data_IF_611337156945
#
_entry.id   IF_611337156945
#
_cell.length_a   1.000
_cell.length_b   1.000
_cell.length_c   1.000
_cell.angle_alpha   90.00
_cell.angle_beta   90.00
_cell.angle_gamma   90.00
#
_symmetry.space_group_name_H-M   'P 1'
#
loop_
_entity.id
_entity.type
_entity.pdbx_description
1 polymer ?
#
# COMPACT_ATOMS: atom_id res chain seq x y z
N UNK A 1 -9.61 -45.71 44.31
CA UNK A 1 -9.41 -43.77 44.28
C UNK A 1 -7.62 -43.96 44.00
N UNK A 2 -7.37 -43.62 42.62
CA UNK A 2 -5.78 -42.56 41.89
C UNK A 2 -6.12 -41.63 41.10
N UNK A 3 -6.41 -40.60 41.17
CA UNK A 3 -6.14 -39.51 39.98
C UNK A 3 -4.95 -39.20 39.36
N UNK A 4 -4.80 -39.46 38.16
CA UNK A 4 -3.62 -39.14 37.68
C UNK A 4 -4.19 -37.80 36.93
N UNK A 5 -3.42 -36.68 37.55
CA UNK A 5 -3.68 -35.53 36.68
C UNK A 5 -3.12 -35.13 35.43
N UNK A 6 -2.93 -35.25 34.27
CA UNK A 6 -2.36 -34.88 33.50
C UNK A 6 -2.55 -33.28 33.23
N UNK A 7 -1.32 -32.75 33.85
CA UNK A 7 -1.52 -30.90 33.37
C UNK A 7 -0.99 -30.94 32.19
N UNK A 8 -2.03 -30.78 31.38
CA UNK A 8 -1.67 -29.97 30.14
C UNK A 8 -1.23 -28.88 29.98
N UNK A 9 0.10 -28.98 30.17
CA UNK A 9 1.06 -27.59 29.90
C UNK A 9 0.68 -27.10 28.53
N UNK A 10 -0.73 -26.52 28.15
CA UNK A 10 -0.31 -25.29 26.71
C UNK A 10 -0.35 -24.62 26.99
N UNK A 11 1.24 -24.52 26.31
CA UNK A 11 1.99 -23.24 26.06
C UNK A 11 1.40 -22.81 24.73
N UNK A 12 0.39 -21.78 25.67
CA UNK A 12 -0.04 -20.83 23.87
C UNK A 12 1.50 -19.80 23.67
N UNK A 13 2.28 -20.62 22.47
CA UNK A 13 3.44 -19.55 22.05
C UNK A 13 2.67 -18.45 21.10
N UNK A 14 2.45 -17.61 21.88
CA UNK A 14 1.67 -16.22 21.17
C UNK A 14 3.49 -15.87 20.36
N UNK A 15 3.82 -16.00 19.09
CA UNK A 15 4.64 -15.70 18.86
C UNK A 15 4.01 -13.99 18.12
N UNK A 16 4.73 -12.86 19.09
CA UNK A 16 4.37 -11.51 19.08
C UNK A 16 4.99 -11.66 17.26
N UNK A 17 4.70 -11.50 16.44
CA UNK A 17 5.27 -11.51 15.45
C UNK A 17 5.83 -10.31 15.34
N UNK A 18 7.14 -9.70 15.71
CA UNK A 18 7.79 -8.74 15.51
C UNK A 18 7.60 -8.52 13.89
N UNK A 19 7.01 -7.91 13.18
CA UNK A 19 7.38 -7.77 11.86
C UNK A 19 8.16 -6.65 11.76
N UNK A 20 9.31 -6.94 11.21
CA UNK A 20 10.53 -5.77 10.71
C UNK A 20 10.64 -5.67 9.20
N UNK A 21 10.33 -4.41 9.39
CA UNK A 21 9.99 -3.55 7.73
C UNK A 21 11.75 -4.98 6.62
N UNK A 22 11.24 -4.56 6.03
CA UNK A 22 11.96 -5.67 4.60
C UNK A 22 13.08 -5.22 4.53
N UNK A 23 13.79 -5.82 4.79
CA UNK A 23 15.68 -5.29 4.57
C UNK A 23 15.46 -5.15 3.25
N UNK A 24 17.04 -4.84 2.81
CA UNK A 24 17.31 -4.06 1.71
C UNK A 24 17.60 -5.35 0.50
N UNK A 25 18.30 -6.13 1.34
CA UNK A 25 18.89 -7.93 0.50
C UNK A 25 16.96 -8.41 0.54
N UNK A 26 15.83 -8.49 1.05
CA UNK A 26 14.65 -9.14 0.60
C UNK A 26 14.11 -8.14 -0.26
N UNK A 27 14.11 -6.96 -0.31
CA UNK A 27 14.00 -5.92 -2.06
C UNK A 27 14.57 -6.37 -2.83
N UNK A 28 15.61 -6.72 -2.66
CA UNK A 28 16.58 -6.86 -3.72
C UNK A 28 16.48 -8.09 -4.58
N UNK A 29 16.31 -9.31 -3.30
CA UNK A 29 16.22 -10.78 -4.10
C UNK A 29 14.91 -11.01 -4.87
N UNK A 30 13.64 -10.42 -3.90
CA UNK A 30 12.09 -10.32 -4.71
C UNK A 30 12.02 -9.69 -6.01
N UNK A 31 12.71 -8.47 -5.84
CA UNK A 31 12.61 -7.70 -7.23
C UNK A 31 13.96 -8.63 -8.39
N UNK A 32 14.71 -9.03 -8.04
CA UNK A 32 15.05 -10.01 -9.16
C UNK A 32 14.37 -11.33 -9.37
N UNK A 33 13.77 -11.71 -8.73
CA UNK A 33 12.63 -13.07 -8.76
C UNK A 33 11.33 -12.65 -9.61
N UNK A 34 10.66 -11.24 -9.36
CA UNK A 34 9.64 -11.48 -10.37
C UNK A 34 9.73 -10.09 -11.54
N UNK A 35 10.72 -9.93 -11.24
CA UNK A 35 11.55 -9.30 -12.48
C UNK A 35 10.71 -9.06 -14.13
N UNK A 36 10.44 -10.65 -14.58
CA UNK A 36 9.60 -11.21 -15.89
C UNK A 36 8.42 -11.04 -15.62
N UNK A 37 7.94 -10.73 -14.79
CA UNK A 37 6.39 -10.37 -14.55
C UNK A 37 5.95 -8.84 -15.30
N UNK A 38 4.57 -8.95 -15.60
CA UNK A 38 4.34 -7.82 -16.13
C UNK A 38 4.27 -6.65 -14.64
N UNK A 39 4.49 -5.21 -15.11
CA UNK A 39 3.93 -4.65 -13.58
C UNK A 39 2.90 -4.40 -12.69
N UNK A 40 1.66 -4.95 -13.35
CA UNK A 40 0.35 -5.58 -12.48
C UNK A 40 0.55 -6.60 -11.38
N UNK A 41 1.16 -7.40 -12.40
CA UNK A 41 1.60 -8.77 -11.25
C UNK A 41 2.54 -8.39 -10.61
N UNK A 42 3.91 -7.60 -10.82
CA UNK A 42 4.78 -7.34 -9.70
C UNK A 42 4.33 -6.53 -8.72
N UNK A 43 3.09 -5.72 -8.71
CA UNK A 43 2.43 -5.03 -7.78
C UNK A 43 1.83 -5.74 -6.61
N UNK A 44 1.15 -6.53 -7.38
CA UNK A 44 0.33 -7.55 -7.13
C UNK A 44 1.07 -8.69 -5.78
N UNK A 45 1.99 -9.06 -6.54
CA UNK A 45 3.15 -9.39 -6.02
C UNK A 45 4.00 -9.36 -4.88
N UNK A 46 4.13 -8.15 -4.50
CA UNK A 46 4.56 -7.04 -3.34
C UNK A 46 3.19 -7.17 -2.69
N UNK A 47 2.03 -6.48 -3.12
CA UNK A 47 0.95 -6.33 -1.76
C UNK A 47 1.09 -7.57 -1.26
N UNK A 48 0.68 -9.13 -1.79
CA UNK A 48 1.06 -10.57 -0.94
C UNK A 48 1.83 -10.80 0.01
N UNK A 49 3.03 -9.70 -0.34
CA UNK A 49 3.98 -9.71 0.86
C UNK A 49 4.03 -9.13 1.97
N UNK A 50 2.95 -7.97 1.79
CA UNK A 50 2.34 -7.54 3.42
C UNK A 50 1.67 -8.63 3.92
N UNK A 51 0.80 -9.19 3.17
CA UNK A 51 -0.11 -10.28 3.75
C UNK A 51 0.39 -10.74 5.67
N UNK A 52 -0.16 -10.02 6.58
CA UNK A 52 0.39 -10.45 7.77
C UNK A 52 1.28 -9.28 8.72
N UNK A 53 1.31 -8.57 7.96
CA UNK A 53 2.27 -7.14 7.86
C UNK A 53 1.02 -5.71 8.90
N UNK A 54 1.47 -5.94 10.36
CA UNK A 54 0.69 -5.23 11.42
C UNK A 54 -0.24 -3.47 11.06
N UNK A 55 -1.31 -4.13 10.55
CA UNK A 55 -1.99 -2.59 10.57
C UNK A 55 -1.35 -1.52 11.46
N UNK A 56 -0.86 -0.40 10.59
CA UNK A 56 -0.65 1.15 11.38
C UNK A 56 -2.11 2.17 11.73
N UNK A 57 -1.96 1.63 13.38
CA UNK A 57 -2.55 2.80 13.76
C UNK A 57 -2.71 4.20 14.51
N UNK A 58 -1.38 4.45 13.51
CA UNK A 58 -1.34 5.60 13.96
C UNK A 58 -1.99 6.65 12.80
N UNK A 59 -2.29 7.72 13.36
CA UNK A 59 -3.35 8.46 12.50
C UNK A 59 -2.54 9.42 11.53
N UNK A 60 -1.39 9.66 11.84
CA UNK A 60 -0.64 10.54 10.94
C UNK A 60 -0.27 9.54 9.88
N UNK A 61 -0.02 8.23 10.15
CA UNK A 61 1.20 6.99 9.74
C UNK A 61 2.45 7.24 10.04
N UNK A 62 3.25 5.80 10.31
CA UNK A 62 4.47 5.73 11.40
C UNK A 62 5.35 6.31 10.14
N UNK A 63 5.30 6.49 8.92
CA UNK A 63 6.75 6.74 7.82
C UNK A 63 6.19 8.49 8.31
N UNK A 64 5.29 8.67 8.42
CA UNK A 64 5.20 10.31 8.65
C UNK A 64 5.54 10.69 10.13
N UNK A 65 5.24 10.08 10.91
CA UNK A 65 5.79 10.18 12.41
C UNK A 65 7.09 10.34 12.42
N UNK A 66 7.88 9.19 12.16
CA UNK A 66 9.30 8.74 11.91
C UNK A 66 10.21 9.64 10.62
N UNK A 67 9.77 10.26 9.94
CA UNK A 67 10.24 11.60 8.96
C UNK A 67 10.91 10.52 7.76
N UNK A 68 10.34 9.25 7.81
CA UNK A 68 10.99 8.26 7.11
C UNK A 68 9.99 7.91 5.81
N UNK A 69 10.96 7.25 4.62
CA UNK A 69 10.16 7.44 3.69
C UNK A 69 9.44 5.59 3.13
N UNK A 70 10.30 5.05 4.04
CA UNK A 70 10.47 3.27 4.28
C UNK A 70 10.19 2.95 5.68
N UNK A 71 9.17 2.85 6.43
CA UNK A 71 8.27 1.70 6.96
C UNK A 71 7.41 0.85 6.95
N UNK A 72 7.97 -0.26 6.63
CA UNK A 72 7.80 -1.64 6.11
C UNK A 72 6.75 -2.46 7.32
N UNK A 73 7.56 -2.00 8.48
CA UNK A 73 6.84 -2.81 10.19
C UNK A 73 5.85 -2.72 10.65
N UNK A 74 4.91 -1.67 9.52
CA UNK A 74 3.51 -1.70 10.06
C UNK A 74 2.45 -0.67 8.85
N UNK A 75 1.42 -0.96 7.89
CA UNK A 75 1.10 -0.39 7.12
C UNK A 75 -0.54 -0.14 7.19
N UNK A 76 -0.74 1.13 6.99
CA UNK A 76 -2.04 1.60 6.64
C UNK A 76 -2.33 1.55 4.88
N UNK A 77 -3.71 1.24 4.52
CA UNK A 77 -4.19 1.15 3.68
C UNK A 77 -3.54 2.04 2.40
N UNK A 78 -2.87 3.46 2.97
CA UNK A 78 -2.27 4.33 1.50
C UNK A 78 -1.36 4.01 1.77
N UNK A 79 -0.16 3.50 2.76
CA UNK A 79 1.16 3.21 2.75
C UNK A 79 1.14 1.74 1.99
N UNK A 80 -0.06 1.08 2.20
CA UNK A 80 0.51 -0.37 1.34
C UNK A 80 0.12 0.01 -0.17
N UNK A 81 -0.81 0.67 -0.37
CA UNK A 81 -0.88 0.86 -1.87
C UNK A 81 -0.04 2.04 -2.26
N UNK A 82 0.95 2.83 -2.13
CA UNK A 82 1.64 3.56 -2.24
C UNK A 82 3.37 2.54 -2.41
N UNK A 83 3.43 2.00 -1.48
CA UNK A 83 4.39 0.71 -1.52
C UNK A 83 5.10 -0.35 -2.17
N UNK A 84 3.58 -0.84 -2.44
CA UNK A 84 3.68 -2.42 -3.75
C UNK A 84 3.82 -1.65 -4.69
N UNK A 85 3.08 -0.31 -5.24
CA UNK A 85 2.84 0.30 -6.48
C UNK A 85 4.62 0.99 -6.47
N UNK A 86 5.21 1.36 -5.77
CA UNK A 86 7.01 1.54 -5.46
C UNK A 86 7.83 0.22 -5.74
N UNK A 87 7.34 -0.17 -4.96
CA UNK A 87 8.36 -1.81 -5.45
C UNK A 87 7.86 -2.71 -6.48
N UNK A 88 6.84 -2.12 -7.22
CA UNK A 88 6.25 -2.99 -8.28
C UNK A 88 6.86 -1.70 -9.40
N UNK A 89 7.48 -0.79 -9.44
CA UNK A 89 7.73 0.45 -10.16
C UNK A 89 9.98 0.48 -10.05
N UNK A 90 10.22 -0.37 -9.47
CA UNK A 90 11.53 -0.25 -9.05
C UNK A 90 12.49 -1.83 -9.41
N UNK A 91 13.36 -1.42 -9.75
CA UNK A 91 14.51 -2.85 -9.77
C UNK A 91 15.59 -2.89 -8.81
N UNK A 92 15.62 -1.83 -7.83
CA UNK A 92 16.38 -1.19 -6.93
C UNK A 92 15.39 -1.21 -5.26
N UNK A 93 16.55 -1.18 -4.70
CA UNK A 93 15.86 -0.53 -3.00
C UNK A 93 16.02 0.96 -3.18
N UNK A 94 17.20 1.24 -3.51
CA UNK A 94 17.03 2.99 -3.23
C UNK A 94 16.40 3.41 -4.39
N UNK A 95 15.83 2.40 -5.81
CA UNK A 95 15.10 3.30 -6.80
C UNK A 95 13.39 3.03 -6.20
N UNK A 96 13.12 1.97 -5.32
CA UNK A 96 11.88 2.20 -4.68
C UNK A 96 11.64 3.11 -4.04
N UNK A 97 12.96 3.91 -2.64
CA UNK A 97 13.29 4.74 -2.37
C UNK A 97 12.78 6.47 -3.54
N UNK A 98 13.15 6.44 -4.25
CA UNK A 98 13.38 7.40 -5.45
C UNK A 98 12.03 7.39 -5.51
N UNK A 99 11.41 6.29 -6.15
CA UNK A 99 10.19 6.46 -6.69
C UNK A 99 9.26 6.66 -5.55
N UNK A 100 9.01 6.46 -4.33
CA UNK A 100 8.26 7.09 -2.93
C UNK A 100 8.33 8.41 -3.11
N UNK A 101 9.15 8.91 -3.38
CA UNK A 101 9.41 10.54 -3.20
C UNK A 101 8.99 11.28 -4.11
N UNK A 102 8.72 10.45 -5.02
CA UNK A 102 8.03 11.33 -6.74
C UNK A 102 6.83 10.50 -6.38
N UNK A 103 5.89 9.89 -6.27
CA UNK A 103 4.84 9.63 -6.30
C UNK A 103 3.82 9.60 -5.18
N UNK A 104 4.53 10.12 -3.48
CA UNK A 104 4.15 10.46 -2.81
C UNK A 104 3.20 11.66 -2.36
N UNK A 105 4.03 12.70 -3.11
CA UNK A 105 4.39 14.27 -3.17
C UNK A 105 3.79 14.48 -4.28
N UNK A 106 2.78 15.77 -3.93
CA UNK A 106 2.39 16.59 -5.01
C UNK A 106 3.63 16.63 -6.38
N UNK A 107 4.77 17.52 -5.81
CA UNK A 107 5.97 17.41 -6.76
C UNK A 107 6.75 16.55 -6.52
N UNK A 108 8.05 16.50 -5.73
CA UNK A 108 8.68 15.33 -4.77
C UNK A 108 8.92 15.70 -3.13
N UNK A 109 9.08 14.58 -2.58
CA UNK A 109 10.16 14.19 -1.32
C UNK A 109 11.09 14.68 -1.44
N UNK A 110 11.64 16.14 -0.05
CA UNK A 110 12.88 15.98 0.19
C UNK A 110 13.74 15.48 1.46
N UNK A 111 14.80 14.78 1.21
CA UNK A 111 15.22 14.23 1.99
C UNK A 111 16.25 15.00 2.73
N UNK A 112 16.50 15.77 3.90
CA UNK A 112 17.34 16.00 4.23
C UNK A 112 18.25 15.46 5.98
N UNK A 113 19.65 15.69 6.11
CA UNK A 113 20.04 14.40 7.43
C UNK A 113 19.13 12.90 7.62
N UNK A 114 18.47 12.52 6.01
CA UNK A 114 18.56 11.61 6.19
C UNK A 114 16.39 11.29 6.99
N UNK A 115 16.13 12.50 6.77
CA UNK A 115 14.51 12.34 7.08
C UNK A 115 13.57 13.24 6.25
N UNK A 116 12.57 12.98 5.49
CA UNK A 116 11.48 13.51 5.08
C UNK A 116 11.29 14.65 5.88
N UNK A 117 11.84 16.01 5.13
CA UNK A 117 10.93 17.16 5.67
C UNK A 117 9.78 17.85 4.95
N UNK A 118 9.23 17.46 4.22
CA UNK A 118 8.18 18.13 3.74
C UNK A 118 6.55 17.35 3.62
N UNK A 119 6.69 16.46 4.37
CA UNK A 119 5.46 15.59 4.79
C UNK A 119 4.16 16.34 4.22
N UNK A 120 4.13 17.29 4.86
CA UNK A 120 2.64 18.32 4.54
C UNK A 120 2.44 18.21 2.94
N UNK A 121 3.25 18.53 1.97
CA UNK A 121 3.16 18.20 0.31
C UNK A 121 2.54 16.95 0.29
N UNK A 122 2.48 16.04 1.12
CA UNK A 122 1.75 14.45 0.15
C UNK A 122 0.78 14.36 -0.08
N UNK A 123 0.13 13.63 -0.61
CA UNK A 123 -0.90 12.78 -1.28
C UNK A 123 -1.51 12.58 0.18
N UNK A 124 -2.66 13.70 0.84
CA UNK A 124 -3.85 13.28 1.94
C UNK A 124 -4.82 12.13 1.92
N UNK A 125 -5.64 11.71 0.47
CA UNK A 125 -6.64 10.95 0.42
C UNK A 125 -6.30 10.38 -1.30
N UNK A 126 -6.93 9.03 -1.03
CA UNK A 126 -7.66 8.68 -2.93
C UNK A 126 -7.87 9.56 -3.69
N UNK A 127 -8.53 10.25 -3.63
CA UNK A 127 -8.76 11.09 -4.53
C UNK A 127 -7.44 12.54 -5.20
N UNK A 128 -6.57 12.60 -4.01
CA UNK A 128 -5.97 13.58 -4.68
C UNK A 128 -4.70 12.42 -5.58
N UNK A 129 -4.59 10.99 -5.11
CA UNK A 129 -3.76 9.95 -5.77
C UNK A 129 -4.60 9.83 -7.42
N UNK A 130 -5.99 9.94 -7.82
CA UNK A 130 -6.67 9.50 -8.57
C UNK A 130 -6.44 10.99 -9.64
N UNK A 131 -6.83 11.86 -8.61
CA UNK A 131 -6.30 12.74 -9.90
C UNK A 131 -4.72 13.60 -10.30
N UNK A 132 -4.08 13.22 -9.31
CA UNK A 132 -2.39 12.83 -10.04
C UNK A 132 -2.34 12.50 -11.05
N UNK A 133 -2.71 11.30 -11.64
CA UNK A 133 -2.39 10.50 -12.39
C UNK A 133 -1.20 9.66 -12.70
N UNK A 134 -0.46 9.74 -11.47
CA UNK A 134 0.76 9.02 -11.10
C UNK A 134 0.79 7.53 -10.96
N UNK A 135 -0.47 6.82 -10.53
CA UNK A 135 -0.98 5.45 -9.96
C UNK A 135 -1.68 4.71 -11.10
N UNK A 136 -1.83 5.28 -12.17
CA UNK A 136 -2.40 4.57 -13.20
C UNK A 136 -3.72 5.41 -13.96
N UNK A 137 -4.03 4.99 -14.80
CA UNK A 137 -5.55 5.87 -15.53
C UNK A 137 -6.74 5.37 -14.67
N UNK A 138 -7.47 6.06 -14.59
CA UNK A 138 -8.97 6.36 -13.90
C UNK A 138 -9.53 5.05 -14.95
N UNK A 139 -10.15 3.67 -14.61
CA UNK A 139 -11.08 3.05 -15.54
C UNK A 139 -12.27 2.90 -15.36
N UNK A 140 -12.81 3.43 -13.78
CA UNK A 140 -14.07 3.62 -13.10
C UNK A 140 -15.36 3.64 -14.00
N UNK A 141 -15.51 4.23 -14.67
CA UNK A 141 -16.58 4.68 -15.94
C UNK A 141 -16.51 3.47 -17.03
N UNK A 142 -15.80 3.28 -17.52
CA UNK A 142 -15.22 2.19 -18.37
C UNK A 142 -15.54 0.69 -18.15
N UNK A 143 -15.54 0.29 -16.60
CA UNK A 143 -16.48 -0.49 -16.22
C UNK A 143 -18.04 -0.78 -15.57
N UNK A 144 -18.29 0.05 -16.00
CA UNK A 144 -20.36 0.03 -15.75
C UNK A 144 -20.77 1.81 -16.02
N UNK A 145 -22.19 1.37 -15.24
CA UNK A 145 -22.75 2.59 -15.34
C UNK A 145 -22.14 3.43 -13.17
N UNK A 146 -21.64 4.51 -13.40
CA UNK A 146 -21.67 5.30 -12.00
C UNK A 146 -22.21 6.05 -11.51
N UNK A 147 -21.88 6.17 -9.91
CA UNK A 147 -22.40 7.48 -9.16
C UNK A 147 -21.10 8.04 -8.95
N UNK A 148 -22.00 9.29 -9.14
CA UNK A 148 -21.04 10.79 -8.19
C UNK A 148 -20.95 11.43 -7.03
N UNK A 149 -20.01 11.16 -6.45
CA UNK A 149 -19.73 11.25 -5.49
C UNK A 149 -19.38 12.53 -5.24
N UNK A 150 -20.21 13.74 -4.61
CA UNK A 150 -19.49 15.21 -3.91
C UNK A 150 -18.36 15.31 -3.29
N UNK A 151 -17.62 16.19 -3.63
CA UNK A 151 -16.22 16.27 -2.80
C UNK A 151 -16.63 17.43 -1.81
N UNK A 152 -16.00 17.82 -0.91
CA UNK A 152 -15.59 18.97 -0.54
C UNK A 152 -15.67 20.45 -1.67
N UNK A 153 -15.71 21.44 -0.63
CA UNK A 153 -15.38 22.86 -1.78
C UNK A 153 -14.18 23.05 -2.20
N UNK A 154 -13.78 23.04 -3.75
CA UNK A 154 -12.44 23.29 -4.16
C UNK A 154 -12.01 22.05 -4.70
N UNK A 155 -12.55 20.50 -4.26
CA UNK A 155 -12.22 19.64 -5.02
C UNK A 155 -13.09 18.82 -6.02
N UNK A 156 -12.63 18.13 -6.97
CA UNK A 156 -13.55 17.70 -8.07
C UNK A 156 -14.30 16.53 -7.48
N UNK A 157 -15.75 15.84 -7.97
CA UNK A 157 -16.72 15.17 -7.55
C UNK A 157 -15.81 13.92 -7.92
N UNK A 158 -15.52 13.11 -7.29
CA UNK A 158 -15.38 11.56 -7.65
C UNK A 158 -16.40 10.64 -8.22
N UNK A 159 -15.84 9.51 -9.93
CA UNK A 159 -17.13 8.53 -9.97
C UNK A 159 -16.68 7.50 -9.04
N UNK A 160 -17.81 7.06 -9.09
CA UNK A 160 -17.64 5.45 -8.61
C UNK A 160 -18.34 4.61 -8.57
N UNK A 161 -18.16 3.16 -9.03
CA UNK A 161 -19.13 2.03 -9.10
C UNK A 161 -19.67 1.48 -8.11
N UNK A 162 -21.25 1.74 -8.34
CA UNK A 162 -22.09 1.32 -6.77
C UNK A 162 -22.35 -0.50 -6.94
N UNK A 163 -22.28 -0.93 -5.79
CA UNK A 163 -22.11 -2.61 -5.58
C UNK A 163 -22.57 -3.17 -6.55
N UNK A 164 -23.99 -2.93 -7.57
CA UNK A 164 -24.41 -3.75 -8.71
C UNK A 164 -24.20 -3.86 -9.61
N UNK A 165 -23.17 -2.78 -10.13
CA UNK A 165 -22.11 -2.46 -11.19
C UNK A 165 -21.00 -2.93 -11.08
N UNK A 166 -20.21 -2.88 -10.09
CA UNK A 166 -19.10 -3.60 -9.14
C UNK A 166 -18.99 -4.86 -9.52
N UNK A 167 -20.33 -5.88 -8.84
CA UNK A 167 -20.64 -7.29 -9.34
C UNK A 167 -20.73 -7.64 -11.01
N UNK A 168 -21.01 -6.74 -11.79
CA UNK A 168 -21.14 -7.05 -13.15
C UNK A 168 -19.78 -7.06 -14.16
N UNK A 169 -18.88 -6.08 -13.37
CA UNK A 169 -17.77 -5.59 -13.87
C UNK A 169 -16.81 -6.45 -12.90
N UNK A 170 -16.61 -7.54 -12.30
CA UNK A 170 -15.86 -8.15 -11.56
C UNK A 170 -14.95 -8.87 -12.60
N UNK A 171 -15.20 -9.34 -13.34
CA UNK A 171 -14.66 -10.29 -14.67
C UNK A 171 -13.53 -9.06 -15.99
N UNK A 172 -13.90 -7.88 -15.44
CA UNK A 172 -12.89 -7.40 -15.73
C UNK A 172 -11.82 -5.91 -15.55
N UNK A 173 -12.12 -6.76 -14.36
CA UNK A 173 -10.66 -5.80 -13.43
C UNK A 173 -9.50 -6.57 -13.85
N UNK A 174 -8.37 -6.62 -13.50
CA UNK A 174 -7.29 -6.74 -13.82
C UNK A 174 -6.37 -7.13 -12.34
N UNK A 175 -5.56 -7.85 -12.33
CA UNK A 175 -4.75 -8.20 -11.43
C UNK A 175 -3.61 -7.15 -11.29
N UNK A 176 -3.46 -6.24 -10.52
CA UNK A 176 -2.74 -5.62 -9.76
C UNK A 176 -3.76 -3.42 -9.91
N UNK A 177 -5.06 -3.69 -10.31
CA UNK A 177 -5.93 -2.73 -10.54
C UNK A 177 -6.53 -2.18 -8.68
N UNK A 178 -5.96 -0.86 -8.56
CA UNK A 178 -6.01 -0.28 -7.43
C UNK A 178 -7.78 0.28 -7.06
N UNK A 179 -8.00 -0.42 -5.90
CA UNK A 179 -9.77 -0.22 -5.53
C UNK A 179 -9.27 0.69 -4.20
N UNK A 180 -10.17 1.47 -4.17
CA UNK A 180 -10.39 2.53 -3.47
C UNK A 180 -12.14 2.40 -2.74
N UNK A 181 -12.41 2.69 -1.41
CA UNK A 181 -13.51 1.84 -1.16
C UNK A 181 -13.94 3.62 -0.03
#
# INVERSE_FOLDING_TARGET
MRYAARMLLLFSFCIAQHALAFSDEEVKSTQARIRALSLSERIASWAELFVGTPYDTDPLGTYVRRETIVADDRVDCMYLTFRAVELGLSTTPDDAAEKALNLRFHTRGLIERGRVINYDERYQDGAEMLESGKYGEEITSRLGTVTRIPAPAGKAAVEALPPEALRKALGLLETGDIIYF
#
